data_IF_818386809596
#
_entry.id   IF_818386809596
#
_cell.length_a   1.000
_cell.length_b   1.000
_cell.length_c   1.000
_cell.angle_alpha   90.00
_cell.angle_beta   90.00
_cell.angle_gamma   90.00
#
_symmetry.space_group_name_H-M   'P 1'
#
loop_
_entity.id
_entity.type
_entity.pdbx_description
1 polymer ?
#
# COMPACT_ATOMS: atom_id res chain seq x y z
N UNK A 1 33.33 -23.39 -13.15
CA UNK A 1 32.11 -24.43 -12.81
C UNK A 1 31.45 -23.00 -13.15
N UNK A 2 30.75 -22.95 -14.37
CA UNK A 2 29.60 -21.74 -14.63
C UNK A 2 28.36 -22.03 -13.96
N UNK A 3 27.85 -21.16 -13.51
CA UNK A 3 26.18 -20.18 -13.57
C UNK A 3 26.04 -19.20 -13.01
N UNK A 4 26.33 -17.92 -13.38
CA UNK A 4 25.37 -17.38 -14.22
C UNK A 4 24.05 -16.92 -13.50
N UNK A 5 23.04 -15.94 -13.38
CA UNK A 5 23.36 -14.49 -13.87
C UNK A 5 22.11 -13.96 -13.26
N UNK A 6 22.19 -12.22 -12.92
CA UNK A 6 21.22 -11.33 -13.00
C UNK A 6 19.74 -11.57 -12.12
N UNK A 7 19.03 -10.79 -11.51
CA UNK A 7 18.76 -9.44 -11.84
C UNK A 7 18.58 -8.84 -10.19
N UNK A 8 19.10 -7.55 -9.67
CA UNK A 8 18.70 -6.21 -10.15
C UNK A 8 18.05 -5.94 -8.95
N UNK A 9 18.60 -4.56 -8.78
CA UNK A 9 17.93 -3.39 -8.19
C UNK A 9 17.08 -3.29 -6.67
N UNK A 10 17.76 -1.76 -6.13
CA UNK A 10 17.55 -1.33 -5.41
C UNK A 10 18.11 -1.90 -3.78
N UNK A 11 18.33 -1.10 -2.51
CA UNK A 11 18.46 -0.83 -1.30
C UNK A 11 17.08 -0.17 -0.79
N UNK A 12 16.19 -1.40 -0.74
CA UNK A 12 15.23 -1.27 0.14
C UNK A 12 16.06 -2.00 1.61
N UNK A 13 15.80 -0.98 2.89
CA UNK A 13 15.68 -1.49 4.02
C UNK A 13 14.76 -1.85 4.16
N UNK A 14 14.43 -2.99 4.19
CA UNK A 14 12.90 -3.44 4.67
C UNK A 14 12.89 -3.23 5.86
N UNK A 15 12.40 -2.81 6.47
CA UNK A 15 11.76 -2.18 8.00
C UNK A 15 11.34 -3.21 8.32
N UNK A 16 11.90 -4.32 9.26
CA UNK A 16 10.77 -5.20 9.69
C UNK A 16 9.85 -5.08 10.79
N UNK A 17 9.58 -3.30 10.92
CA UNK A 17 8.25 -3.06 11.51
C UNK A 17 7.42 -2.60 10.86
N UNK A 18 7.60 -2.77 9.20
CA UNK A 18 6.57 -2.94 8.48
C UNK A 18 5.99 -4.21 7.90
N UNK A 19 6.45 -5.09 8.14
CA UNK A 19 5.83 -6.73 8.12
C UNK A 19 4.56 -6.41 8.88
N UNK A 20 3.76 -7.16 8.19
CA UNK A 20 2.06 -7.51 8.39
C UNK A 20 1.15 -6.48 8.61
N UNK A 21 1.99 -5.50 8.10
CA UNK A 21 1.08 -4.10 7.85
C UNK A 21 0.86 -3.61 6.59
N UNK A 22 -0.42 -2.89 6.48
CA UNK A 22 -1.61 -2.92 5.81
C UNK A 22 -0.71 -1.08 5.27
N UNK A 23 -0.92 -1.25 3.85
CA UNK A 23 -1.25 0.36 3.26
C UNK A 23 -2.27 0.86 1.86
N UNK A 24 -2.60 1.91 2.29
CA UNK A 24 -3.33 2.68 1.55
C UNK A 24 -2.66 3.68 0.50
N UNK A 25 -2.29 3.38 -0.87
CA UNK A 25 -1.93 3.95 -1.92
C UNK A 25 -2.98 4.46 -2.89
N UNK A 26 -2.65 5.15 -3.57
CA UNK A 26 -3.38 5.63 -4.93
C UNK A 26 -2.74 5.20 -5.88
N UNK A 27 -3.60 4.09 -7.11
CA UNK A 27 -3.15 3.62 -8.45
C UNK A 27 -4.17 4.00 -8.98
N UNK A 28 -3.91 4.94 -10.27
CA UNK A 28 -5.07 5.07 -11.54
C UNK A 28 -6.14 6.09 -10.63
N UNK A 29 -5.83 6.76 -10.20
CA UNK A 29 -7.00 7.76 -9.66
C UNK A 29 -7.89 7.38 -7.90
N UNK A 30 -7.32 5.51 -8.39
CA UNK A 30 -8.30 4.58 -7.01
C UNK A 30 -7.77 4.70 -5.83
N UNK A 31 -8.33 4.20 -4.63
CA UNK A 31 -7.89 4.20 -3.77
C UNK A 31 -7.22 1.94 -3.81
N UNK A 32 -5.96 1.88 -3.63
CA UNK A 32 -5.69 0.59 -3.37
C UNK A 32 -4.91 0.20 -2.32
N UNK A 33 -5.78 -0.94 -1.71
CA UNK A 33 -4.84 -1.55 -0.32
C UNK A 33 -3.62 -2.63 -0.86
N UNK A 34 -2.44 -2.51 -0.16
CA UNK A 34 -1.62 -3.14 -0.03
C UNK A 34 -1.07 -3.56 1.31
N UNK A 35 -0.55 -4.64 1.31
CA UNK A 35 0.27 -5.45 2.46
C UNK A 35 1.44 -6.03 2.66
N UNK A 36 2.37 -5.64 3.42
CA UNK A 36 3.44 -6.12 3.53
C UNK A 36 3.71 -7.24 3.97
N UNK A 37 4.05 -7.91 3.42
CA UNK A 37 4.47 -9.47 3.35
C UNK A 37 5.70 -9.53 4.30
N UNK A 38 6.01 -10.78 5.15
CA UNK A 38 6.89 -10.81 5.72
C UNK A 38 8.33 -10.73 5.34
N UNK A 39 8.46 -10.47 4.09
CA UNK A 39 9.98 -10.33 3.15
C UNK A 39 9.87 -8.50 2.86
N UNK A 40 8.64 -7.92 3.22
CA UNK A 40 8.68 -6.33 3.26
C UNK A 40 8.28 -6.24 2.09
N UNK A 41 8.24 -6.83 1.09
CA UNK A 41 6.82 -6.81 -0.41
C UNK A 41 5.88 -6.76 -0.15
N UNK A 42 5.20 -5.26 -1.32
CA UNK A 42 3.99 -4.87 -0.56
C UNK A 42 3.26 -5.93 -1.73
N UNK A 43 2.70 -6.71 -1.34
CA UNK A 43 1.16 -7.41 -1.99
C UNK A 43 0.16 -6.72 -1.99
N UNK A 44 -0.52 -6.68 -3.51
CA UNK A 44 -1.72 -6.14 -3.63
C UNK A 44 -2.78 -6.71 -2.86
N UNK A 45 -3.41 -6.57 -1.92
CA UNK A 45 -4.66 -6.96 -1.40
C UNK A 45 -6.07 -6.61 -2.19
N UNK A 46 -6.19 -5.31 -2.56
CA UNK A 46 -7.54 -5.17 -2.84
C UNK A 46 -7.78 -3.60 -3.56
N UNK A 47 -8.58 -3.86 -4.39
CA UNK A 47 -8.24 -2.47 -5.47
C UNK A 47 -9.91 -2.38 -5.01
N UNK A 48 -9.91 -1.05 -4.85
CA UNK A 48 -11.34 -0.61 -4.86
C UNK A 48 -11.60 0.38 -5.94
N UNK A 49 -13.27 0.35 -5.93
CA UNK A 49 -13.90 1.51 -7.08
C UNK A 49 -13.73 2.59 -6.36
N UNK A 50 -13.38 2.88 -5.21
CA UNK A 50 -13.19 4.19 -4.87
C UNK A 50 -12.16 5.01 -5.20
N UNK A 51 -12.42 6.55 -5.73
CA UNK A 51 -11.39 7.52 -6.31
C UNK A 51 -11.57 8.15 -5.55
N UNK A 52 -9.99 8.60 -5.66
CA UNK A 52 -9.73 9.73 -4.47
C UNK A 52 -9.87 10.70 -4.80
N UNK A 53 -10.10 10.85 -6.22
CA UNK A 53 -11.10 12.40 -6.28
C UNK A 53 -12.10 12.58 -5.67
N UNK A 54 -12.97 11.59 -5.22
CA UNK A 54 -13.95 11.93 -4.28
C UNK A 54 -14.19 12.25 -3.22
N UNK A 55 -12.49 11.76 -2.50
CA UNK A 55 -12.18 12.25 -1.36
C UNK A 55 -11.74 13.66 -1.19
N UNK A 56 -11.84 14.28 0.12
CA UNK A 56 -11.87 15.54 1.04
C UNK A 56 -9.79 15.92 0.63
N UNK A 57 -9.39 17.01 -0.24
CA UNK A 57 -8.32 17.10 -0.56
C UNK A 57 -7.25 16.80 0.98
N UNK A 58 -7.44 16.49 2.20
CA UNK A 58 -7.03 16.45 3.40
C UNK A 58 -6.54 15.28 3.03
N UNK A 59 -8.09 13.82 2.51
CA UNK A 59 -7.52 12.04 2.82
C UNK A 59 -6.72 12.33 1.14
N UNK A 60 -6.58 12.59 -0.03
CA UNK A 60 -6.23 12.60 -0.97
C UNK A 60 -4.61 12.94 -1.00
N UNK A 61 -4.12 13.75 -0.22
CA UNK A 61 -2.74 13.83 0.48
C UNK A 61 -2.14 13.03 1.51
N UNK A 62 -3.21 12.46 2.16
CA UNK A 62 -2.73 11.50 2.92
C UNK A 62 -2.67 10.32 2.32
N UNK A 63 -3.36 9.68 1.40
CA UNK A 63 -3.01 8.51 0.65
C UNK A 63 -2.25 8.31 -0.53
N UNK A 64 -1.96 9.89 -1.03
CA UNK A 64 -0.53 9.98 -2.15
C UNK A 64 0.24 9.90 -1.15
N UNK A 65 0.54 9.93 -0.32
CA UNK A 65 1.95 9.85 0.42
C UNK A 65 2.10 8.43 1.27
N UNK A 66 0.79 8.26 1.12
CA UNK A 66 0.84 6.25 1.51
C UNK A 66 0.58 6.14 3.07
N UNK A 67 -0.20 5.56 3.53
CA UNK A 67 -1.03 5.64 4.40
C UNK A 67 -0.62 4.20 5.37
N UNK A 68 0.05 4.49 6.02
CA UNK A 68 0.44 2.75 6.66
C UNK A 68 -0.28 2.49 8.21
N UNK A 69 -1.42 1.54 7.73
CA UNK A 69 -1.71 1.00 8.81
C UNK A 69 -1.49 -1.00 9.34
N UNK A 70 -1.71 -0.42 10.71
CA UNK A 70 -1.13 -1.95 11.53
C UNK A 70 -2.42 -2.85 11.94
N UNK A 71 -3.56 -3.15 10.75
CA UNK A 71 -4.34 -4.01 11.01
C UNK A 71 -5.53 -3.61 9.65
N UNK A 72 -5.84 -4.95 9.42
CA UNK A 72 -6.55 -5.06 7.79
C UNK A 72 -7.76 -4.31 8.41
N UNK A 73 -8.45 -4.17 9.38
CA UNK A 73 -9.57 -3.39 9.83
C UNK A 73 -9.35 -2.28 10.06
N UNK A 74 -8.45 -1.50 10.23
CA UNK A 74 -8.00 0.58 10.21
C UNK A 74 -8.02 0.35 8.66
N UNK A 75 -7.87 -0.68 7.77
CA UNK A 75 -7.88 -0.08 6.13
C UNK A 75 -8.91 -0.36 5.92
N UNK A 76 -9.99 -1.16 5.82
CA UNK A 76 -11.62 -1.23 5.95
C UNK A 76 -12.04 0.03 6.78
N UNK A 77 -11.46 0.08 7.57
CA UNK A 77 -12.49 1.23 8.24
C UNK A 77 -12.19 2.72 7.50
N UNK A 78 -10.92 2.87 7.05
CA UNK A 78 -10.61 3.98 6.17
C UNK A 78 -10.97 3.72 5.11
N UNK A 79 -11.20 2.84 4.72
CA UNK A 79 -11.99 2.91 3.14
C UNK A 79 -13.42 3.03 2.81
N UNK A 80 -14.21 2.54 4.17
CA UNK A 80 -15.88 2.86 4.54
C UNK A 80 -15.65 4.53 4.58
N UNK A 81 -14.93 4.79 5.62
CA UNK A 81 -14.81 6.60 5.56
C UNK A 81 -14.37 7.34 4.90
N UNK A 82 -14.03 6.47 3.45
CA UNK A 82 -13.62 7.06 2.05
C UNK A 82 -15.15 7.05 1.04
N UNK A 83 -15.87 5.29 1.25
CA UNK A 83 -17.11 5.49 0.08
C UNK A 83 -17.86 5.90 0.78
N UNK A 84 -18.05 7.28 2.15
CA UNK A 84 -19.52 7.37 2.72
C UNK A 84 -19.93 8.72 1.76
#
# INVERSE_FOLDING_TARGET
>A
MSEVQSTGDTDTKVDPAKFNKYTLETEDEFIVLYKYDKEGKKELVEKTDISIGALPKKVQDEIKKGIILNSEDEAYTRLEEFGS
#
